data_IF_190779457977
#
_entry.id   IF_190779457977
#
_cell.length_a   1.000
_cell.length_b   1.000
_cell.length_c   1.000
_cell.angle_alpha   90.00
_cell.angle_beta   90.00
_cell.angle_gamma   90.00
#
_symmetry.space_group_name_H-M   'P 1'
#
loop_
_entity.id
_entity.type
_entity.pdbx_description
1 polymer ?
#
# COMPACT_ATOMS: atom_id res chain seq x y z
N UNK A 1 -18.84 -20.55 23.38
CA UNK A 1 -17.72 -20.13 23.87
C UNK A 1 -17.27 -19.42 23.14
N UNK A 2 -17.47 -17.98 22.89
CA UNK A 2 -17.08 -17.50 22.03
C UNK A 2 -15.39 -16.61 22.43
N UNK A 3 -14.59 -16.91 21.76
CA UNK A 3 -12.93 -15.84 21.94
C UNK A 3 -12.67 -14.84 21.35
N UNK A 4 -13.39 -13.51 22.38
CA UNK A 4 -12.77 -12.56 21.32
C UNK A 4 -11.30 -11.89 21.37
N UNK A 5 -11.09 -11.73 20.24
CA UNK A 5 -9.09 -11.82 20.06
C UNK A 5 -9.59 -9.94 19.75
N UNK A 6 -8.75 -9.42 20.98
CA UNK A 6 -8.40 -8.12 20.44
C UNK A 6 -7.46 -7.87 19.45
N UNK A 7 -7.42 -6.67 18.86
CA UNK A 7 -6.54 -5.86 18.06
C UNK A 7 -5.04 -5.38 19.27
N UNK A 8 -4.42 -5.93 19.00
CA UNK A 8 -2.73 -5.33 19.31
C UNK A 8 -2.57 -3.63 19.42
N UNK A 9 -1.96 -3.61 20.63
CA UNK A 9 -1.40 -2.28 20.48
C UNK A 9 0.13 -1.58 19.63
N UNK A 10 0.52 -0.66 19.16
CA UNK A 10 2.04 -0.76 18.62
C UNK A 10 2.32 -0.96 19.53
N UNK A 11 2.56 -0.61 20.74
CA UNK A 11 3.77 -0.98 21.46
C UNK A 11 3.42 -2.96 21.67
N UNK A 12 2.43 -2.95 21.93
CA UNK A 12 2.78 -4.99 21.85
C UNK A 12 3.24 -5.47 20.50
N UNK A 13 2.91 -4.63 19.65
CA UNK A 13 4.07 -5.15 18.37
C UNK A 13 5.35 -4.81 18.33
N UNK A 14 5.42 -3.66 18.47
CA UNK A 14 6.86 -3.22 18.51
C UNK A 14 7.47 -3.86 19.70
N UNK A 15 6.74 -4.47 20.71
CA UNK A 15 7.66 -5.40 21.74
C UNK A 15 7.81 -7.17 20.92
N UNK A 16 7.03 -6.97 19.94
CA UNK A 16 6.83 -8.55 19.46
C UNK A 16 8.68 -8.80 18.64
N UNK A 17 8.49 -7.18 17.58
CA UNK A 17 9.68 -7.52 16.82
C UNK A 17 10.89 -7.22 16.89
N UNK A 18 11.04 -6.84 18.13
CA UNK A 18 12.45 -7.09 18.66
C UNK A 18 12.71 -8.15 19.36
N UNK A 19 11.58 -8.67 20.36
CA UNK A 19 11.81 -10.01 21.16
C UNK A 19 12.21 -11.02 19.88
N UNK A 20 12.01 -11.26 18.78
CA UNK A 20 11.96 -11.64 17.58
C UNK A 20 13.19 -11.45 16.57
N UNK A 21 14.41 -9.87 17.09
CA UNK A 21 15.56 -9.30 16.72
C UNK A 21 15.10 -8.90 15.56
N UNK A 22 13.77 -8.78 14.92
CA UNK A 22 13.87 -8.59 13.46
C UNK A 22 14.24 -6.68 13.26
N UNK A 23 13.99 -6.10 14.47
CA UNK A 23 14.71 -4.32 14.32
C UNK A 23 14.75 -3.94 15.46
N UNK A 24 15.69 -2.71 15.59
CA UNK A 24 15.77 -1.95 17.05
C UNK A 24 14.20 -1.46 17.57
N UNK A 25 14.27 -1.11 19.04
CA UNK A 25 13.08 -0.54 19.91
C UNK A 25 12.46 0.93 18.67
N UNK A 26 13.14 1.64 18.32
CA UNK A 26 12.93 3.12 17.44
C UNK A 26 12.03 2.37 15.84
N UNK A 27 12.66 2.04 15.09
CA UNK A 27 12.28 1.11 13.95
C UNK A 27 10.91 0.53 13.87
N UNK A 28 10.79 -0.90 15.10
CA UNK A 28 10.10 -1.91 15.43
C UNK A 28 8.89 -0.69 15.70
N UNK A 29 8.69 0.11 16.96
CA UNK A 29 7.49 0.90 17.06
C UNK A 29 7.26 1.70 15.76
N UNK A 30 7.50 2.73 15.03
CA UNK A 30 7.50 3.16 13.84
C UNK A 30 6.94 2.17 13.09
N UNK A 31 7.57 1.34 12.59
CA UNK A 31 6.60 0.20 11.72
C UNK A 31 5.86 -0.43 12.21
N UNK A 32 5.62 -0.43 13.65
CA UNK A 32 4.06 -1.05 14.11
C UNK A 32 3.18 0.12 14.22
N UNK A 33 3.00 1.22 14.54
CA UNK A 33 2.45 2.80 14.06
C UNK A 33 1.81 2.79 12.93
N UNK A 34 2.88 2.89 11.82
CA UNK A 34 2.73 2.40 10.22
C UNK A 34 1.87 1.35 9.78
N UNK A 35 1.96 0.70 10.39
CA UNK A 35 1.54 -0.73 10.00
C UNK A 35 -0.27 -0.79 10.69
N UNK A 36 -0.51 0.21 11.30
CA UNK A 36 -1.77 0.02 12.46
C UNK A 36 -2.22 -0.88 12.95
N UNK A 37 -0.87 -1.85 13.74
CA UNK A 37 -1.04 -3.46 14.51
C UNK A 37 -0.93 -4.37 13.73
N UNK A 38 -1.03 -4.02 12.05
CA UNK A 38 -1.04 -5.23 11.31
C UNK A 38 0.52 -5.86 11.59
N UNK A 39 0.69 -7.38 12.22
CA UNK A 39 1.98 -7.70 12.72
C UNK A 39 2.74 -8.14 11.20
N UNK A 40 2.30 -8.62 10.64
CA UNK A 40 2.75 -9.31 9.07
C UNK A 40 3.12 -7.56 8.40
N UNK A 41 2.70 -6.89 8.40
CA UNK A 41 3.21 -5.62 7.67
C UNK A 41 4.01 -4.58 8.57
N UNK A 42 3.85 -5.09 9.39
CA UNK A 42 4.74 -4.16 11.01
C UNK A 42 6.21 -4.66 10.58
N UNK A 43 6.53 -6.20 10.32
CA UNK A 43 7.75 -6.88 10.49
C UNK A 43 7.92 -7.00 8.71
N UNK A 44 7.19 -6.59 7.63
CA UNK A 44 7.72 -5.95 6.56
C UNK A 44 8.66 -4.66 6.52
N UNK A 45 7.80 -4.07 6.86
CA UNK A 45 8.19 -2.42 7.56
C UNK A 45 9.61 -2.14 8.28
N UNK A 46 9.55 -3.47 8.70
CA UNK A 46 10.38 -2.81 10.04
C UNK A 46 12.15 -3.85 9.61
N UNK A 47 11.92 -4.52 8.42
CA UNK A 47 12.99 -5.76 8.01
C UNK A 47 13.49 -4.77 6.67
N UNK A 48 12.68 -3.84 6.02
CA UNK A 48 12.64 -3.29 4.56
C UNK A 48 12.59 -1.80 4.70
N UNK A 49 13.37 -0.70 4.85
CA UNK A 49 14.49 0.32 5.09
C UNK A 49 13.78 0.92 3.58
N UNK A 50 13.81 0.17 2.44
CA UNK A 50 12.85 0.84 0.92
C UNK A 50 11.66 0.79 1.43
N UNK A 51 11.05 -0.22 1.36
CA UNK A 51 9.42 0.13 1.79
C UNK A 51 9.40 0.72 2.75
N UNK A 52 10.07 1.36 3.38
CA UNK A 52 9.87 2.12 4.57
C UNK A 52 9.73 3.77 3.83
N UNK A 53 11.08 3.81 2.64
CA UNK A 53 11.24 5.28 1.75
C UNK A 53 10.27 5.17 0.58
N UNK A 54 9.64 3.99 0.27
CA UNK A 54 8.80 3.83 -0.75
C UNK A 54 7.54 4.50 -0.33
N UNK A 55 7.20 3.90 1.19
CA UNK A 55 6.26 4.82 1.97
C UNK A 55 5.87 6.25 2.56
N UNK A 56 7.19 6.46 2.54
CA UNK A 56 7.62 8.05 3.02
C UNK A 56 7.22 8.63 1.83
N UNK A 57 7.49 8.78 0.64
CA UNK A 57 7.48 9.13 -1.12
C UNK A 57 5.91 9.49 -1.29
N UNK A 58 5.34 8.11 -1.08
CA UNK A 58 3.79 7.89 -1.46
C UNK A 58 2.91 9.10 -0.50
N UNK A 59 3.46 9.10 0.72
CA UNK A 59 2.53 10.01 1.94
C UNK A 59 3.16 11.51 1.30
N UNK A 60 4.20 11.67 1.29
CA UNK A 60 4.72 13.37 0.67
C UNK A 60 4.28 13.89 -0.55
N UNK A 61 3.61 12.65 -1.61
CA UNK A 61 3.41 13.24 -2.63
C UNK A 61 2.37 14.34 -2.64
N UNK A 62 1.10 14.59 -2.29
CA UNK A 62 0.06 15.18 -2.35
C UNK A 62 0.65 16.28 -1.44
N UNK A 63 1.27 16.56 -0.67
CA UNK A 63 1.95 18.05 0.20
C UNK A 63 2.65 18.43 -1.03
N UNK A 64 3.20 18.35 -1.63
CA UNK A 64 4.49 18.85 -3.20
C UNK A 64 3.60 19.36 -4.11
N UNK A 65 2.05 19.14 -4.43
CA UNK A 65 1.48 18.85 -6.15
C UNK A 65 1.00 20.18 -5.72
N UNK A 66 1.25 21.01 -7.17
CA UNK A 66 0.86 22.47 -7.06
C UNK A 66 0.58 22.42 -8.28
N UNK A 67 0.11 21.65 -9.53
CA UNK A 67 -0.88 21.70 -10.56
C UNK A 67 -0.78 20.86 -11.07
N UNK A 68 -2.15 20.46 -11.88
CA UNK A 68 -2.83 19.29 -12.65
C UNK A 68 -2.05 18.26 -13.24
N UNK A 69 -1.41 18.93 -13.81
CA UNK A 69 0.30 18.05 -14.13
C UNK A 69 1.15 17.16 -13.73
N UNK A 70 1.12 17.81 -12.03
CA UNK A 70 2.07 17.00 -11.57
C UNK A 70 1.33 16.14 -10.34
N UNK A 71 -0.12 16.39 -10.55
CA UNK A 71 -1.64 15.40 -9.33
C UNK A 71 -0.97 14.07 -10.78
N UNK A 72 -1.16 14.28 -12.02
CA UNK A 72 -1.52 13.40 -13.21
C UNK A 72 0.18 12.28 -12.57
N UNK A 73 1.07 13.18 -13.07
CA UNK A 73 2.54 12.76 -12.53
C UNK A 73 2.85 11.87 -11.28
N UNK A 74 1.96 12.33 -10.43
CA UNK A 74 2.15 11.86 -9.17
C UNK A 74 0.99 10.32 -9.05
N UNK A 75 0.19 10.42 -9.43
CA UNK A 75 -0.65 9.34 -9.85
C UNK A 75 -0.39 8.05 -10.58
N UNK A 76 0.48 8.33 -11.83
CA UNK A 76 1.18 7.42 -12.38
C UNK A 76 2.69 7.06 -12.15
N UNK A 77 3.14 8.14 -10.76
CA UNK A 77 4.25 7.46 -10.14
C UNK A 77 3.95 6.09 -8.78
N UNK A 78 2.83 6.72 -8.50
CA UNK A 78 2.39 5.49 -7.46
C UNK A 78 1.61 4.84 -8.14
N UNK A 79 0.81 4.45 -9.14
CA UNK A 79 0.80 3.26 -10.00
C UNK A 79 2.28 2.48 -10.09
N UNK A 80 3.07 3.13 -10.86
CA UNK A 80 4.18 2.25 -11.36
C UNK A 80 4.46 1.39 -9.93
N UNK A 81 5.04 2.73 -8.82
CA UNK A 81 5.71 1.78 -7.20
C UNK A 81 4.51 0.50 -6.79
N UNK A 82 3.04 0.67 -6.92
CA UNK A 82 2.24 -0.38 -6.99
C UNK A 82 2.44 -1.56 -7.70
N UNK A 83 2.68 -1.36 -8.91
CA UNK A 83 2.65 -2.77 -10.01
C UNK A 83 3.71 -3.19 -9.66
N UNK A 84 5.10 -2.29 -9.31
CA UNK A 84 6.45 -2.90 -8.98
C UNK A 84 7.00 -3.91 -8.13
N UNK A 85 5.85 -3.13 -6.84
CA UNK A 85 5.71 -4.28 -5.24
C UNK A 85 4.93 -5.26 -5.54
N UNK A 86 3.85 -5.19 -6.44
CA UNK A 86 2.63 -6.58 -7.00
C UNK A 86 3.57 -7.48 -7.47
N UNK A 87 4.26 -7.00 -8.98
CA UNK A 87 5.29 -8.12 -9.15
C UNK A 87 6.15 -8.72 -8.69
N UNK A 88 6.82 -8.14 -7.64
CA UNK A 88 7.97 -8.69 -6.98
C UNK A 88 7.34 -9.34 -6.01
N UNK A 89 6.39 -9.09 -5.34
CA UNK A 89 5.07 -10.30 -4.32
C UNK A 89 5.02 -11.90 -5.27
N UNK A 90 4.96 -11.53 -6.62
CA UNK A 90 3.93 -12.83 -6.95
C UNK A 90 4.97 -13.26 -7.97
N UNK A 91 6.28 -12.94 -8.45
CA UNK A 91 7.05 -13.01 -9.56
C UNK A 91 7.83 -14.48 -9.44
N UNK A 92 8.77 -14.37 -8.27
CA UNK A 92 9.31 -15.77 -8.04
C UNK A 92 8.32 -17.45 -7.48
N UNK A 93 7.13 -17.25 -7.13
CA UNK A 93 6.17 -17.99 -7.18
C UNK A 93 5.58 -18.38 -8.67
N UNK A 94 5.23 -17.02 -9.13
CA UNK A 94 4.81 -17.69 -10.58
C UNK A 94 5.71 -18.39 -11.32
N UNK A 95 6.88 -17.79 -11.46
CA UNK A 95 8.04 -18.80 -12.33
C UNK A 95 8.36 -19.92 -11.44
N UNK A 96 8.25 -20.11 -10.33
CA UNK A 96 8.58 -21.71 -9.78
C UNK A 96 7.36 -22.44 -9.96
N UNK A 97 5.94 -22.05 -9.99
CA UNK A 97 4.58 -22.84 -10.51
C UNK A 97 4.90 -23.47 -12.29
N UNK A 98 5.41 -22.03 -12.93
CA UNK A 98 5.82 -22.68 -14.37
C UNK A 98 6.70 -23.25 -14.33
N UNK A 99 7.85 -23.34 -13.74
CA UNK A 99 8.99 -24.22 -14.27
C UNK A 99 8.46 -25.73 -13.54
N UNK A 100 7.26 -26.14 -12.34
CA UNK A 100 6.94 -27.52 -11.50
C UNK A 100 6.01 -27.94 -13.14
N UNK A 101 5.41 -26.87 -13.66
CA UNK A 101 4.48 -27.35 -14.31
C UNK A 101 4.86 -28.27 -15.60
N UNK A 102 5.91 -27.46 -16.42
CA UNK A 102 6.82 -27.41 -17.04
C UNK A 102 7.22 -28.81 -17.18
N UNK A 103 7.88 -29.23 -15.82
CA UNK A 103 8.59 -30.27 -15.56
C UNK A 103 7.67 -31.79 -15.91
N UNK A 104 6.77 -31.31 -14.79
CA UNK A 104 5.47 -32.49 -14.75
C UNK A 104 5.05 -32.70 -16.27
N UNK A 105 5.03 -31.84 -17.76
CA UNK A 105 4.45 -32.11 -19.04
C UNK A 105 5.87 -32.61 -19.68
N UNK A 106 6.99 -32.93 -18.87
CA UNK A 106 8.03 -33.15 -19.54
C UNK A 106 8.55 -32.28 -20.70
N UNK A 107 8.42 -31.13 -20.83
CA UNK A 107 8.62 -30.38 -21.91
C UNK A 107 9.52 -29.30 -21.31
N UNK A 108 10.44 -29.17 -22.55
CA UNK A 108 11.27 -28.32 -22.44
C UNK A 108 11.06 -26.77 -22.75
N UNK A 109 11.36 -26.08 -22.40
CA UNK A 109 11.62 -24.06 -23.07
C UNK A 109 11.42 -24.79 -24.63
N UNK A 110 10.25 -23.96 -25.42
CA UNK A 110 10.39 -24.26 -26.76
C UNK A 110 9.71 -25.33 -27.75
N UNK A 111 9.73 -26.79 -26.84
CA UNK A 111 9.08 -28.04 -27.47
C UNK A 111 7.10 -27.42 -27.86
N UNK A 112 6.78 -28.14 -29.22
CA UNK A 112 5.24 -28.14 -29.22
C UNK A 112 4.61 -29.37 -28.31
N UNK A 113 3.47 -28.10 -27.37
CA UNK A 113 2.95 -29.03 -26.56
C UNK A 113 1.31 -30.23 -27.18
N UNK A 114 1.31 -30.61 -26.85
CA UNK A 114 -0.24 -31.45 -26.61
C UNK A 114 -1.20 -30.44 -26.06
N UNK A 115 -2.55 -31.04 -27.12
CA UNK A 115 -3.73 -29.91 -26.80
C UNK A 115 -4.25 -30.20 -25.25
N UNK A 116 -3.75 -31.49 -24.33
CA UNK A 116 -4.13 -31.04 -23.13
C UNK A 116 -2.69 -30.69 -22.62
N UNK A 117 -1.52 -30.81 -22.50
CA UNK A 117 -0.63 -29.41 -22.34
C UNK A 117 -0.76 -27.90 -22.26
N UNK A 118 -1.38 -27.59 -23.28
CA UNK A 118 -1.70 -26.58 -23.74
C UNK A 118 -2.81 -25.94 -22.63
N UNK A 119 -3.81 -26.72 -22.91
CA UNK A 119 -4.89 -26.21 -21.50
C UNK A 119 -4.37 -26.11 -20.31
N UNK A 120 -3.57 -27.04 -19.70
CA UNK A 120 -3.18 -26.65 -18.27
C UNK A 120 -1.93 -25.55 -17.84
N UNK A 121 -1.46 -25.00 -19.14
CA UNK A 121 -0.32 -23.92 -19.51
C UNK A 121 -1.22 -22.62 -19.11
N UNK A 122 -2.37 -23.02 -19.75
CA UNK A 122 -3.10 -21.82 -19.90
C UNK A 122 -3.91 -21.60 -18.54
N UNK A 123 -4.51 -22.32 -18.20
CA UNK A 123 -4.82 -22.25 -16.91
C UNK A 123 -4.31 -21.52 -15.93
N UNK A 124 -2.88 -22.51 -15.82
CA UNK A 124 -2.08 -21.72 -15.04
C UNK A 124 -1.85 -20.24 -14.97
N UNK A 125 -1.61 -20.18 -16.22
CA UNK A 125 -1.80 -18.32 -16.84
C UNK A 125 -2.29 -18.01 -16.27
N UNK A 126 -3.90 -18.10 -16.51
CA UNK A 126 -4.83 -17.37 -16.16
C UNK A 126 -5.24 -17.24 -14.60
N UNK A 127 -4.54 -17.95 -14.04
CA UNK A 127 -4.52 -18.24 -12.04
C UNK A 127 -3.63 -16.74 -12.07
N UNK A 128 -2.50 -17.61 -12.55
CA UNK A 128 -1.33 -16.13 -12.17
C UNK A 128 -1.53 -14.73 -12.32
N UNK A 129 -2.22 -14.20 -13.51
CA UNK A 129 -3.04 -12.94 -14.10
C UNK A 129 -4.01 -12.76 -13.12
N UNK A 130 -4.85 -13.64 -12.62
CA UNK A 130 -5.96 -13.28 -11.33
C UNK A 130 -5.09 -12.87 -10.02
N UNK A 131 -3.87 -13.29 -10.00
CA UNK A 131 -2.65 -13.05 -8.31
C UNK A 131 -2.65 -11.99 -8.79
N UNK A 132 -1.70 -11.71 -9.81
CA UNK A 132 -0.78 -10.32 -9.82
C UNK A 132 -2.02 -9.09 -10.28
N UNK A 133 -3.04 -9.41 -10.56
CA UNK A 133 -4.12 -8.44 -10.78
C UNK A 133 -4.83 -8.03 -9.06
N UNK A 134 -4.74 -9.40 -8.22
CA UNK A 134 -5.38 -8.29 -6.72
C UNK A 134 -3.94 -8.53 -5.88
N UNK A 135 -2.88 -8.69 -6.38
CA UNK A 135 -1.81 -8.20 -5.54
C UNK A 135 -1.54 -6.39 -5.74
N UNK A 136 -1.86 -6.29 -7.31
CA UNK A 136 -1.88 -4.80 -7.75
C UNK A 136 -2.75 -4.10 -6.83
N UNK A 137 -3.75 -4.44 -6.69
CA UNK A 137 -4.93 -3.79 -6.11
C UNK A 137 -5.00 -3.60 -4.70
N UNK A 138 -4.35 -5.04 -3.96
CA UNK A 138 -4.02 -4.81 -2.47
C UNK A 138 -2.47 -3.51 -1.96
N UNK A 139 -1.70 -3.75 -3.27
CA UNK A 139 -0.69 -2.96 -3.32
C UNK A 139 -0.83 -1.07 -3.22
N UNK A 140 -1.76 -1.22 -4.18
CA UNK A 140 -2.75 0.56 -4.19
C UNK A 140 -3.65 0.53 -3.40
N UNK A 141 -4.64 -0.37 -2.36
CA UNK A 141 -5.15 -0.35 -1.58
C UNK A 141 -4.45 0.22 -0.50
N UNK A 142 -3.10 -0.24 -0.24
CA UNK A 142 -2.04 -0.03 0.52
C UNK A 142 -1.38 1.26 0.94
N UNK A 143 -1.43 1.56 -0.44
CA UNK A 143 -1.11 3.05 -0.33
C UNK A 143 -2.03 3.92 0.05
N UNK A 144 -3.42 3.54 -0.61
CA UNK A 144 -4.19 4.60 0.17
C UNK A 144 -4.64 4.53 1.40
N UNK A 145 -4.79 3.45 1.73
CA UNK A 145 -4.32 3.42 3.71
C UNK A 145 -3.48 4.41 4.12
N UNK A 146 -2.22 4.52 3.50
CA UNK A 146 -0.87 5.13 4.61
C UNK A 146 -1.64 6.90 3.95
N UNK A 147 -1.96 7.04 2.92
CA UNK A 147 -2.41 8.63 2.71
C UNK A 147 -4.07 8.78 3.59
N UNK A 148 -4.89 7.93 4.37
CA UNK A 148 -5.36 8.15 4.86
C UNK A 148 -4.66 8.62 6.28
N UNK A 149 -4.16 8.03 6.55
CA UNK A 149 -2.97 7.72 8.23
C UNK A 149 -2.37 8.99 8.35
N UNK A 150 -2.17 9.50 7.28
CA UNK A 150 -1.68 11.17 6.95
C UNK A 150 -2.74 12.49 7.36
N UNK A 151 -3.58 12.21 6.77
CA UNK A 151 -5.16 13.21 6.89
C UNK A 151 -5.48 12.46 7.92
N UNK A 152 -6.00 11.23 8.80
CA UNK A 152 -6.31 11.31 10.17
C UNK A 152 -5.30 11.89 11.28
N UNK A 153 -3.93 12.00 11.45
CA UNK A 153 -3.21 12.75 11.63
C UNK A 153 -3.26 14.26 11.72
N UNK A 154 -3.47 14.61 10.38
CA UNK A 154 -3.28 16.05 10.14
C UNK A 154 -5.05 16.79 10.95
N UNK A 155 -5.99 15.56 10.30
CA UNK A 155 -6.96 15.83 11.35
C UNK A 155 -6.87 15.97 12.91
N UNK A 156 -6.21 15.30 13.55
CA UNK A 156 -6.00 14.97 14.86
C UNK A 156 -5.42 16.22 15.69
N UNK A 157 -4.23 16.79 14.57
CA UNK A 157 -3.84 18.03 15.07
C UNK A 157 -4.64 19.08 14.85
N UNK A 158 -5.57 19.62 14.31
CA UNK A 158 -6.19 20.62 13.49
C UNK A 158 -7.56 20.73 14.36
N UNK A 159 -7.98 19.49 15.21
CA UNK A 159 -8.95 19.78 16.11
C UNK A 159 -8.41 19.77 17.79
N UNK A 160 -7.18 19.25 17.84
CA UNK A 160 -6.55 19.51 19.22
C UNK A 160 -6.65 18.16 20.03
N UNK A 161 -6.76 17.11 19.18
CA UNK A 161 -7.02 16.06 20.08
C UNK A 161 -5.58 15.23 20.65
N UNK A 162 -5.54 14.78 21.53
CA UNK A 162 -4.53 14.29 22.57
C UNK A 162 -4.43 12.67 21.83
N UNK A 163 -4.86 12.16 20.66
CA UNK A 163 -4.53 10.25 20.05
C UNK A 163 -2.88 10.91 19.49
N UNK A 164 -2.12 9.74 19.97
CA UNK A 164 -0.73 9.52 19.02
C UNK A 164 -0.82 9.35 17.92
N UNK A 165 -0.03 10.07 16.82
CA UNK A 165 0.12 10.26 15.60
C UNK A 165 1.04 8.66 15.43
N UNK A 166 0.33 8.17 13.89
CA UNK A 166 0.57 7.14 13.16
C UNK A 166 1.90 7.20 12.76
N UNK A 167 2.39 8.62 11.85
CA UNK A 167 3.28 9.09 11.65
C UNK A 167 4.38 9.87 12.26
N UNK A 168 4.88 9.80 12.99
CA UNK A 168 5.28 10.42 14.01
C UNK A 168 7.10 10.71 13.20
N UNK A 169 7.46 10.15 12.34
CA UNK A 169 8.50 10.52 11.68
C UNK A 169 7.93 11.74 10.73
N UNK A 170 6.81 11.98 10.41
CA UNK A 170 6.43 13.32 9.47
C UNK A 170 5.67 14.08 9.84
N UNK A 171 5.83 14.31 11.58
CA UNK A 171 5.30 14.95 12.49
C UNK A 171 5.01 16.66 11.50
N UNK A 172 6.12 17.25 11.56
CA UNK A 172 6.37 18.69 11.08
C UNK A 172 5.61 18.69 9.53
N UNK A 173 5.38 17.60 8.55
CA UNK A 173 4.76 17.38 7.46
C UNK A 173 3.40 17.72 7.82
N UNK A 174 2.82 17.15 8.85
CA UNK A 174 1.40 16.74 9.37
C UNK A 174 1.03 18.15 10.13
N UNK A 175 2.01 19.21 10.81
CA UNK A 175 1.49 20.06 11.42
C UNK A 175 1.40 21.73 10.05
N UNK A 176 2.44 21.28 9.21
CA UNK A 176 2.65 21.84 7.59
C UNK A 176 0.90 21.65 7.38
N UNK A 177 1.09 20.38 6.82
CA UNK A 177 -0.88 20.83 6.29
C UNK A 177 -1.74 20.89 7.06
N UNK A 178 -1.74 21.00 8.78
CA UNK A 178 -2.53 21.00 9.50
C UNK A 178 -2.75 22.52 9.65
N UNK A 179 -2.07 23.34 9.55
CA UNK A 179 -1.87 25.17 9.21
C UNK A 179 -2.13 25.68 7.65
N UNK A 180 -1.71 24.90 6.51
CA UNK A 180 -1.92 25.14 5.21
C UNK A 180 -3.90 24.76 4.84
N UNK A 181 -4.38 24.57 5.77
CA UNK A 181 -6.42 23.74 5.56
C UNK A 181 -6.90 24.05 6.70
N UNK A 182 -8.13 23.41 6.16
CA UNK A 182 -9.20 23.53 7.19
C UNK A 182 -9.82 22.13 7.90
N UNK A 183 -10.38 22.08 8.78
CA UNK A 183 -10.83 20.48 9.10
C UNK A 183 -11.50 20.07 7.81
N UNK A 184 -12.33 21.20 7.33
CA UNK A 184 -13.43 20.61 6.42
C UNK A 184 -12.67 20.12 4.88
N UNK A 185 -11.20 20.97 4.88
CA UNK A 185 -10.85 20.84 3.49
C UNK A 185 -10.07 19.22 3.73
N UNK A 186 -9.47 18.95 4.97
CA UNK A 186 -8.91 17.28 5.53
C UNK A 186 -9.92 16.34 5.09
N UNK A 187 -10.97 16.38 5.56
CA UNK A 187 -12.31 15.99 5.23
C UNK A 187 -12.62 15.32 3.84
N UNK A 188 -12.87 16.50 3.27
CA UNK A 188 -13.22 16.40 1.25
C UNK A 188 -11.88 15.48 1.11
N UNK A 189 -10.56 15.62 1.42
CA UNK A 189 -9.16 14.72 0.98
C UNK A 189 -9.15 13.59 1.44
N UNK A 190 -9.93 12.77 2.65
CA UNK A 190 -10.48 11.69 3.15
C UNK A 190 -11.44 10.99 2.48
N UNK A 191 -12.60 11.97 2.29
CA UNK A 191 -13.71 11.18 1.03
C UNK A 191 -13.18 11.17 -0.15
N UNK A 192 -12.52 11.68 -0.82
CA UNK A 192 -11.83 11.75 -2.20
C UNK A 192 -11.12 9.89 -2.09
N UNK A 193 -10.40 10.27 -1.08
CA UNK A 193 -9.06 9.02 -1.10
C UNK A 193 -10.63 7.58 -0.76
N UNK A 194 -11.30 7.98 -0.26
CA UNK A 194 -12.47 6.86 0.12
C UNK A 194 -13.16 6.28 -0.73
N UNK A 195 -13.44 7.29 -1.98
CA UNK A 195 -14.45 7.04 -2.91
C UNK A 195 -13.03 6.37 -4.15
N UNK A 196 -11.94 6.87 -4.00
CA UNK A 196 -11.27 5.99 -4.95
C UNK A 196 -11.00 4.34 -4.42
N UNK A 197 -10.73 4.51 -3.38
CA UNK A 197 -10.25 2.88 -2.75
C UNK A 197 -12.12 2.13 -3.70
N UNK A 198 -13.43 2.73 -2.99
CA UNK A 198 -14.30 2.05 -3.38
C UNK A 198 -14.75 1.68 -4.70
N UNK A 199 -14.02 2.66 -5.89
CA UNK A 199 -13.70 2.58 -7.45
C UNK A 199 -13.15 1.56 -7.92
N UNK A 200 -12.15 1.30 -6.94
CA UNK A 200 -11.36 0.37 -7.45
C UNK A 200 -11.64 -1.11 -7.13
N UNK A 201 -12.38 -1.10 -5.89
CA UNK A 201 -13.11 -2.76 -5.91
C UNK A 201 -14.13 -2.91 -6.80
N UNK A 202 -14.90 -2.00 -7.41
CA UNK A 202 -15.53 -2.19 -8.70
C UNK A 202 -15.24 -2.27 -9.77
N UNK A 203 -13.60 -2.50 -10.03
CA UNK A 203 -13.25 -2.42 -11.40
C UNK A 203 -12.88 -1.63 -11.90
N UNK A 204 -12.97 -0.20 -11.17
CA UNK A 204 -12.27 0.90 -11.86
C UNK A 204 -10.95 1.09 -12.54
N UNK A 205 -10.75 2.07 -13.62
CA UNK A 205 -9.58 1.73 -14.21
C UNK A 205 -8.64 2.42 -13.47
N UNK A 206 -7.33 1.53 -12.82
CA UNK A 206 -6.59 2.07 -11.76
C UNK A 206 -6.02 3.59 -11.96
N UNK A 207 -5.46 3.39 -13.30
CA UNK A 207 -4.78 5.09 -13.40
C UNK A 207 -5.88 6.24 -13.20
N UNK A 208 -7.07 6.15 -13.98
CA UNK A 208 -7.74 6.97 -13.88
C UNK A 208 -8.29 7.68 -12.38
N UNK A 209 -9.03 6.43 -11.50
CA UNK A 209 -9.16 6.60 -10.56
C UNK A 209 -8.03 7.51 -9.62
N UNK A 210 -6.52 7.43 -9.99
CA UNK A 210 -5.30 8.02 -9.08
C UNK A 210 -5.20 9.45 -9.36
N UNK A 211 -6.00 9.52 -11.10
CA UNK A 211 -5.40 10.81 -11.36
C UNK A 211 -6.83 11.73 -10.83
N UNK A 212 -7.52 11.43 -10.61
CA UNK A 212 -8.69 11.71 -10.17
C UNK A 212 -8.76 12.18 -8.44
N UNK A 213 -8.30 11.70 -7.82
CA UNK A 213 -8.00 11.31 -6.49
C UNK A 213 -6.64 12.57 -6.31
N UNK A 214 -5.57 12.28 -7.43
CA UNK A 214 -4.39 12.97 -7.01
C UNK A 214 -4.79 14.50 -7.25
N UNK A 215 -5.40 14.66 -8.29
CA UNK A 215 -6.47 16.15 -8.52
C UNK A 215 -7.02 16.90 -7.39
N UNK A 216 -7.84 15.96 -6.70
CA UNK A 216 -8.43 16.16 -5.50
C UNK A 216 -7.96 16.82 -4.53
N UNK A 217 -6.60 15.95 -4.06
CA UNK A 217 -6.01 16.12 -3.14
C UNK A 217 -4.88 17.21 -2.78
N UNK A 218 -4.89 17.69 -4.11
CA UNK A 218 -4.13 19.14 -4.26
C UNK A 218 -4.23 19.90 -3.07
N UNK A 219 -3.39 20.78 -2.72
CA UNK A 219 -3.53 22.23 -1.78
C UNK A 219 -4.62 23.17 -2.56
N UNK A 220 -5.38 23.54 -2.06
CA UNK A 220 -6.40 24.30 -2.53
C UNK A 220 -5.73 25.97 -2.44
N UNK A 221 -5.84 26.46 -3.05
CA UNK A 221 -5.49 28.23 -2.45
C UNK A 221 -7.13 28.92 -1.94
#
# INVERSE_FOLDING_TARGET
RHLGLRIPTAAAVADLLVREGVASPEVALEAARAAQSHIGLARALARDPQMRARRRDIITAPASVRSVGEAVMAADRLLETAKAQADAQVSERNAREKAELMRQLGMEEGESATKASRTMIRQLEEDQKRRSKRALTDAIDRALIDLLAIYRDVLMVQVGGDGELINTDLTDLVRQIADDSTPRQTLARVDHIETARKRLVANGNPLLVLEDMAISLRPQA
#
